data_IF_176537629350
#
_entry.id   IF_176537629350
#
_cell.length_a   1.000
_cell.length_b   1.000
_cell.length_c   1.000
_cell.angle_alpha   90.00
_cell.angle_beta   90.00
_cell.angle_gamma   90.00
#
_symmetry.space_group_name_H-M   'P 1'
#
loop_
_entity.id
_entity.type
_entity.pdbx_description
1 polymer ?
#
# COMPACT_ATOMS: atom_id res chain seq x y z
N UNK A 1 23.88 -16.24 12.70
CA UNK A 1 22.62 -15.35 12.89
C UNK A 1 21.43 -15.84 12.63
N UNK A 2 22.07 -15.51 10.85
CA UNK A 2 20.83 -15.25 10.24
C UNK A 2 19.92 -16.99 10.17
N UNK A 3 20.02 -18.17 10.08
CA UNK A 3 19.74 -19.21 10.20
C UNK A 3 18.79 -19.79 11.48
N UNK A 4 19.86 -18.79 12.34
CA UNK A 4 18.35 -18.42 14.29
C UNK A 4 17.35 -18.18 13.54
N UNK A 5 17.39 -16.76 13.35
CA UNK A 5 16.61 -16.03 12.66
C UNK A 5 15.41 -16.75 12.20
N UNK A 6 15.43 -17.45 10.70
CA UNK A 6 15.02 -18.51 9.91
C UNK A 6 13.88 -19.52 10.52
N UNK A 7 14.55 -20.25 11.71
CA UNK A 7 13.92 -21.19 12.39
C UNK A 7 12.68 -20.48 13.73
N UNK A 8 13.28 -19.38 14.04
CA UNK A 8 12.60 -18.73 15.57
C UNK A 8 11.22 -18.18 14.79
N UNK A 9 11.16 -16.66 13.70
CA UNK A 9 10.58 -16.45 13.08
C UNK A 9 9.92 -16.98 11.52
N UNK A 10 10.03 -17.31 10.80
CA UNK A 10 9.46 -17.18 9.95
C UNK A 10 9.36 -19.26 9.86
N UNK A 11 9.40 -20.21 11.06
CA UNK A 11 9.59 -21.38 10.88
C UNK A 11 10.46 -22.06 9.60
N UNK A 12 11.35 -21.96 9.36
CA UNK A 12 12.07 -22.03 8.04
C UNK A 12 11.44 -21.91 6.64
N UNK A 13 10.58 -21.17 6.70
CA UNK A 13 9.86 -21.37 5.17
C UNK A 13 10.75 -19.68 4.38
N UNK A 14 10.76 -18.94 5.29
CA UNK A 14 12.25 -17.98 4.59
C UNK A 14 13.51 -18.56 5.23
N UNK A 15 14.82 -18.95 4.10
CA UNK A 15 16.27 -19.14 4.09
C UNK A 15 16.96 -17.81 4.42
N UNK A 16 18.22 -18.16 4.73
CA UNK A 16 18.66 -16.95 4.34
C UNK A 16 19.14 -15.74 3.91
N UNK A 17 19.48 -16.69 2.32
CA UNK A 17 19.83 -16.01 0.90
C UNK A 17 18.55 -14.98 0.55
N UNK A 18 16.93 -15.01 1.45
CA UNK A 18 15.77 -14.09 1.39
C UNK A 18 16.50 -12.97 2.53
N UNK A 19 16.71 -12.91 3.62
CA UNK A 19 17.09 -11.69 4.62
C UNK A 19 18.24 -11.06 4.23
N UNK A 20 17.70 -9.95 3.73
CA UNK A 20 18.54 -8.68 3.51
C UNK A 20 18.90 -8.06 4.62
N UNK A 21 20.32 -7.76 4.96
CA UNK A 21 20.17 -6.45 5.51
C UNK A 21 19.68 -4.84 5.33
N UNK A 22 19.52 -4.15 6.71
CA UNK A 22 19.01 -2.92 6.55
C UNK A 22 20.06 -2.19 8.18
N UNK A 23 20.17 -1.09 7.62
CA UNK A 23 20.23 0.20 8.58
C UNK A 23 19.50 1.57 8.29
N UNK A 24 18.78 1.91 8.92
CA UNK A 24 17.47 2.92 8.78
C UNK A 24 17.77 3.60 9.94
N UNK A 25 17.36 5.27 10.06
CA UNK A 25 17.16 6.06 10.73
C UNK A 25 16.11 6.68 10.95
N UNK A 26 15.05 6.26 12.03
CA UNK A 26 13.64 6.69 11.82
C UNK A 26 13.60 8.02 12.01
N UNK A 27 12.20 8.42 11.93
CA UNK A 27 11.59 9.96 12.22
C UNK A 27 12.18 10.72 13.28
N UNK A 28 12.02 9.98 14.77
CA UNK A 28 12.63 10.53 15.90
C UNK A 28 14.05 10.64 15.99
N UNK A 29 14.88 9.86 14.66
CA UNK A 29 16.33 9.85 14.67
C UNK A 29 16.73 8.71 15.57
N UNK A 30 16.39 8.05 15.73
CA UNK A 30 17.10 6.86 16.50
C UNK A 30 17.23 6.33 15.45
N UNK A 31 18.69 4.85 14.94
CA UNK A 31 19.11 4.33 14.02
C UNK A 31 18.84 2.60 14.80
N UNK A 32 18.46 1.83 13.49
CA UNK A 32 18.04 0.70 13.91
C UNK A 32 19.14 -0.02 13.04
N UNK A 33 19.34 -1.52 13.48
CA UNK A 33 19.97 -2.52 12.00
C UNK A 33 19.05 -3.94 12.03
N UNK A 34 19.14 -4.69 11.25
CA UNK A 34 18.35 -5.61 11.24
C UNK A 34 18.32 -6.69 10.05
N UNK A 35 17.85 -7.26 9.81
CA UNK A 35 16.95 -8.12 8.53
C UNK A 35 15.45 -7.83 8.04
N UNK A 36 15.33 -8.12 6.77
CA UNK A 36 13.94 -7.66 6.13
C UNK A 36 13.51 -9.23 4.70
N UNK A 37 12.84 -9.74 4.99
CA UNK A 37 12.47 -10.89 4.33
C UNK A 37 11.80 -9.97 3.05
N UNK A 38 12.94 -10.65 2.24
CA UNK A 38 12.13 -10.84 0.26
C UNK A 38 11.69 -12.03 -0.25
N UNK A 39 11.52 -12.87 0.60
CA UNK A 39 10.76 -14.15 0.34
C UNK A 39 9.29 -13.64 -0.17
N UNK A 40 8.92 -13.79 -1.18
CA UNK A 40 7.32 -13.72 -1.68
C UNK A 40 6.36 -14.79 -1.39
N UNK A 41 6.11 -14.81 -0.08
CA UNK A 41 5.03 -15.60 1.03
C UNK A 41 4.31 -14.92 2.10
N UNK A 42 4.11 -15.22 2.90
CA UNK A 42 3.12 -14.91 3.97
C UNK A 42 4.21 -13.98 4.64
N UNK A 43 5.44 -13.85 4.50
CA UNK A 43 6.50 -12.96 5.44
C UNK A 43 7.27 -11.93 4.68
N UNK A 44 6.42 -11.74 3.64
CA UNK A 44 7.12 -10.72 2.71
C UNK A 44 6.90 -9.24 3.46
N UNK A 45 8.36 -8.67 3.35
CA UNK A 45 8.40 -7.52 3.65
C UNK A 45 8.58 -7.29 5.25
N UNK A 46 8.48 -8.68 6.32
CA UNK A 46 8.17 -8.62 7.48
C UNK A 46 10.17 -8.89 7.82
N UNK A 47 10.56 -8.64 9.22
CA UNK A 47 11.95 -7.30 9.56
C UNK A 47 12.27 -8.22 10.93
N UNK A 48 13.20 -8.14 10.98
CA UNK A 48 13.58 -8.20 12.98
C UNK A 48 14.98 -7.31 12.61
N UNK A 49 14.72 -6.37 13.85
CA UNK A 49 15.34 -5.04 14.88
C UNK A 49 16.66 -5.97 15.46
N UNK A 50 17.41 -5.93 15.21
CA UNK A 50 18.92 -6.32 15.99
C UNK A 50 19.29 -5.70 17.09
N UNK A 51 19.37 -4.71 16.29
CA UNK A 51 20.29 -3.39 17.53
C UNK A 51 19.50 -2.21 17.18
N UNK A 52 19.43 -1.45 18.07
CA UNK A 52 18.82 0.29 18.36
C UNK A 52 19.91 0.89 18.79
N UNK A 53 20.09 2.11 18.16
CA UNK A 53 20.78 3.18 18.78
C UNK A 53 19.59 4.48 19.16
N UNK A 54 19.55 4.76 20.40
CA UNK A 54 18.37 5.96 20.44
C UNK A 54 19.27 7.10 19.70
N UNK A 55 18.21 8.41 20.11
CA UNK A 55 18.70 9.54 19.89
C UNK A 55 19.77 9.68 20.48
N UNK A 56 19.79 9.27 22.01
CA UNK A 56 20.71 10.02 23.54
C UNK A 56 21.94 9.29 22.96
N UNK A 57 22.22 7.89 22.08
CA UNK A 57 23.97 7.41 22.34
C UNK A 57 23.50 6.16 22.75
N UNK A 58 22.40 5.71 23.63
CA UNK A 58 22.22 4.41 23.87
C UNK A 58 22.12 3.60 22.99
N UNK A 59 22.88 2.96 22.94
CA UNK A 59 23.14 1.26 21.93
C UNK A 59 22.90 0.51 22.47
N UNK A 60 21.90 -1.00 22.05
CA UNK A 60 21.85 -2.48 22.92
C UNK A 60 21.38 -3.13 21.98
N UNK A 61 21.78 -4.56 21.45
CA UNK A 61 20.92 -5.41 20.59
C UNK A 61 19.67 -6.16 21.09
N UNK A 62 18.65 -6.02 20.56
CA UNK A 62 17.19 -6.41 20.59
C UNK A 62 16.95 -7.46 20.00
N UNK A 63 15.67 -8.99 20.07
CA UNK A 63 15.02 -9.11 18.76
C UNK A 63 14.16 -8.79 18.56
N UNK A 64 13.69 -7.68 17.86
CA UNK A 64 12.61 -7.19 18.01
C UNK A 64 11.67 -7.60 16.24
N UNK A 65 10.68 -8.76 16.36
CA UNK A 65 9.69 -9.05 14.84
C UNK A 65 8.83 -8.20 14.99
N UNK A 66 8.20 -7.95 13.36
CA UNK A 66 7.76 -7.05 13.03
C UNK A 66 6.76 -7.34 11.75
N UNK A 67 5.98 -8.05 11.82
CA UNK A 67 5.05 -8.97 10.83
C UNK A 67 4.41 -7.67 9.71
N UNK A 68 4.83 -8.05 8.67
CA UNK A 68 4.28 -7.36 7.30
C UNK A 68 3.28 -7.78 7.05
N UNK A 69 2.26 -7.59 5.79
CA UNK A 69 0.92 -7.88 5.25
C UNK A 69 1.38 -9.05 4.57
N UNK A 70 0.40 -10.18 4.53
CA UNK A 70 1.22 -11.44 3.32
C UNK A 70 1.12 -11.16 2.56
N UNK A 71 1.57 -11.62 1.61
CA UNK A 71 1.93 -11.72 0.29
C UNK A 71 0.37 -12.39 -0.52
N UNK A 72 -0.39 -11.47 -0.82
CA UNK A 72 -1.70 -12.18 -1.23
C UNK A 72 -1.87 -12.47 -2.82
N UNK A 73 -2.42 -13.44 -3.31
CA UNK A 73 -2.69 -13.92 -4.33
C UNK A 73 -4.09 -13.58 -5.50
N UNK A 74 -4.36 -13.47 -6.30
CA UNK A 74 -4.88 -13.63 -7.32
C UNK A 74 -6.27 -14.88 -7.24
N UNK A 75 -7.80 -14.49 -7.26
CA UNK A 75 -7.96 -15.81 -7.28
C UNK A 75 -7.55 -16.52 -8.85
N UNK A 76 -7.79 -18.42 -8.61
CA UNK A 76 -7.63 -18.74 -9.90
C UNK A 76 -7.99 -20.04 -10.14
N UNK A 77 -8.17 -20.62 -11.28
CA UNK A 77 -9.09 -22.13 -11.12
C UNK A 77 -8.42 -22.95 -10.31
N UNK A 78 -7.25 -22.97 -9.64
CA UNK A 78 -6.59 -24.33 -8.46
C UNK A 78 -7.19 -23.89 -7.27
N UNK A 79 -8.38 -22.74 -6.77
CA UNK A 79 -9.03 -22.94 -5.53
C UNK A 79 -10.23 -23.22 -5.82
N UNK A 80 -10.07 -24.99 -5.89
CA UNK A 80 -11.24 -25.31 -5.52
C UNK A 80 -11.95 -25.92 -4.06
N UNK A 81 -13.07 -25.39 -3.19
CA UNK A 81 -13.48 -25.61 -2.27
C UNK A 81 -14.09 -27.48 -2.51
N UNK A 82 -14.15 -27.86 -0.82
CA UNK A 82 -14.32 -29.08 -1.04
C UNK A 82 -15.89 -29.09 -0.82
N UNK A 83 -16.28 -30.20 -0.94
CA UNK A 83 -18.01 -30.60 -1.04
C UNK A 83 -18.55 -30.21 0.32
N UNK A 84 -17.41 -30.48 1.70
CA UNK A 84 -18.28 -30.29 3.02
C UNK A 84 -18.20 -28.91 3.60
N UNK A 85 -18.26 -28.04 2.88
CA UNK A 85 -18.18 -26.96 2.99
C UNK A 85 -19.69 -26.65 4.34
N UNK A 86 -19.75 -26.10 5.07
CA UNK A 86 -20.77 -25.40 6.06
C UNK A 86 -21.13 -24.29 6.12
N UNK A 87 -21.87 -23.28 6.98
CA UNK A 87 -21.65 -21.84 7.07
C UNK A 87 -20.63 -21.11 6.74
N UNK A 88 -20.93 -20.39 5.63
CA UNK A 88 -19.43 -19.69 4.71
C UNK A 88 -19.92 -18.30 4.81
N UNK A 89 -19.26 -16.99 5.21
CA UNK A 89 -19.79 -15.99 5.18
C UNK A 89 -17.99 -15.21 4.66
N UNK A 90 -18.49 -14.71 3.67
CA UNK A 90 -16.63 -14.08 2.81
C UNK A 90 -17.51 -12.91 2.79
N UNK A 91 -16.45 -11.84 3.18
CA UNK A 91 -16.67 -10.43 2.90
C UNK A 91 -15.74 -9.70 2.26
N UNK A 92 -16.10 -9.63 0.81
CA UNK A 92 -15.83 -8.73 -0.24
C UNK A 92 -15.48 -6.77 0.15
N UNK A 93 -14.03 -6.50 0.88
CA UNK A 93 -13.59 -5.40 1.09
C UNK A 93 -13.27 -4.30 -0.26
N UNK A 94 -13.60 -3.59 -0.42
CA UNK A 94 -12.98 -2.60 -1.37
C UNK A 94 -11.20 -3.10 -1.52
N UNK A 95 -10.47 -3.27 -2.64
CA UNK A 95 -9.10 -3.21 -2.90
C UNK A 95 -8.88 -1.41 -3.14
N UNK A 96 -8.37 -0.97 -2.42
CA UNK A 96 -7.95 0.41 -1.98
C UNK A 96 -6.57 0.21 -3.17
N UNK A 97 -6.08 1.21 -3.79
CA UNK A 97 -4.94 1.43 -4.97
C UNK A 97 -4.05 2.69 -4.13
N UNK A 98 -3.49 2.41 -3.07
CA UNK A 98 -2.87 3.34 -2.52
C UNK A 98 -1.26 2.41 -2.07
N UNK A 99 -0.56 2.86 -1.29
CA UNK A 99 0.81 2.34 -0.15
C UNK A 99 0.76 1.53 0.67
N UNK A 100 0.50 0.23 0.81
CA UNK A 100 0.78 -0.28 2.09
C UNK A 100 1.80 0.17 3.34
N UNK A 101 1.49 0.65 4.20
CA UNK A 101 2.35 0.91 5.10
C UNK A 101 1.66 -0.05 6.59
N UNK A 102 3.09 -0.47 6.85
CA UNK A 102 2.90 -1.41 8.41
C UNK A 102 3.41 -0.33 9.19
N UNK A 103 2.94 -0.34 10.57
CA UNK A 103 2.85 0.45 11.17
C UNK A 103 3.45 -0.41 13.10
N UNK A 104 4.42 -0.21 13.69
CA UNK A 104 4.52 -1.07 14.72
C UNK A 104 5.48 -0.08 15.61
N UNK A 105 5.31 -0.44 17.07
CA UNK A 105 6.32 0.40 18.14
C UNK A 105 7.70 -0.06 18.04
N UNK A 106 8.50 1.10 17.88
CA UNK A 106 10.20 0.32 18.46
C UNK A 106 9.73 0.38 20.27
N UNK A 107 10.23 -0.18 20.56
CA UNK A 107 10.54 -0.90 22.04
C UNK A 107 11.72 -0.58 22.47
N UNK A 108 12.24 -0.05 23.60
CA UNK A 108 13.67 -0.28 24.20
C UNK A 108 13.98 -1.35 24.90
N UNK A 109 15.17 -1.62 25.77
CA UNK A 109 15.15 -3.09 26.12
C UNK A 109 14.40 -3.24 27.59
N UNK A 110 13.68 -2.60 28.24
CA UNK A 110 12.77 -2.20 29.22
C UNK A 110 10.86 -2.45 28.37
N UNK A 111 10.80 -2.83 27.15
CA UNK A 111 9.62 -3.23 26.37
C UNK A 111 9.19 -2.04 26.35
N UNK A 112 9.41 -0.92 26.91
CA UNK A 112 8.87 0.62 26.29
C UNK A 112 9.05 0.87 25.50
N UNK A 113 7.23 1.50 24.60
CA UNK A 113 7.64 2.02 23.00
C UNK A 113 8.09 3.39 23.23
N UNK A 114 9.03 3.90 22.15
CA UNK A 114 10.28 4.96 22.10
C UNK A 114 9.94 5.55 20.85
N UNK A 115 8.99 4.75 19.58
CA UNK A 115 8.39 5.72 18.92
C UNK A 115 7.50 4.89 17.84
N UNK A 116 6.47 5.16 17.25
CA UNK A 116 5.72 4.47 16.19
C UNK A 116 6.22 4.51 14.83
N UNK A 117 6.70 3.63 14.58
CA UNK A 117 7.13 3.59 13.14
C UNK A 117 6.41 2.85 11.94
N UNK A 118 5.93 4.09 10.87
CA UNK A 118 5.78 3.87 9.76
C UNK A 118 6.79 2.84 9.07
N UNK A 119 6.03 1.50 8.29
CA UNK A 119 7.14 1.60 7.15
C UNK A 119 6.91 0.59 5.73
N UNK A 120 7.77 0.97 4.92
CA UNK A 120 6.83 0.49 3.65
C UNK A 120 7.21 -1.63 3.53
N UNK A 121 7.15 -2.06 2.63
CA UNK A 121 7.21 -3.64 1.84
C UNK A 121 8.52 -3.93 2.56
N UNK A 122 9.64 -2.96 1.76
CA UNK A 122 10.86 -3.42 1.75
C UNK A 122 11.93 -2.41 2.20
N UNK A 123 11.06 -1.20 2.89
CA UNK A 123 11.92 -0.10 4.04
C UNK A 123 11.63 -0.75 5.22
N UNK A 124 12.62 -0.72 6.12
CA UNK A 124 12.64 -0.63 7.75
C UNK A 124 11.54 0.73 8.33
N UNK A 125 11.76 1.41 7.60
CA UNK A 125 11.40 3.11 7.84
C UNK A 125 10.91 3.44 6.47
N UNK A 126 9.35 4.09 6.62
CA UNK A 126 9.06 4.36 5.22
C UNK A 126 9.74 5.69 4.36
N UNK A 127 10.07 6.22 3.33
CA UNK A 127 10.46 7.20 2.89
C UNK A 127 9.88 8.46 2.71
N UNK A 128 10.99 9.81 2.77
CA UNK A 128 10.35 10.75 3.52
C UNK A 128 9.16 11.09 3.33
N UNK A 129 8.86 11.14 1.19
CA UNK A 129 7.87 11.29 1.10
C UNK A 129 6.32 10.64 1.71
N UNK A 130 6.17 9.73 1.85
CA UNK A 130 5.66 8.55 1.92
C UNK A 130 5.23 9.23 3.77
N UNK A 131 6.36 9.51 4.59
CA UNK A 131 6.45 10.59 5.94
C UNK A 131 5.84 11.44 5.80
N UNK A 132 6.15 12.42 5.36
CA UNK A 132 5.36 13.51 4.67
C UNK A 132 3.76 12.95 4.86
N UNK A 133 3.31 12.68 3.61
CA UNK A 133 1.88 12.55 3.60
C UNK A 133 1.58 11.68 4.46
N UNK A 134 1.83 10.65 5.53
CA UNK A 134 1.53 10.41 6.82
C UNK A 134 1.38 11.01 8.03
N UNK A 135 2.04 12.53 8.00
CA UNK A 135 2.53 13.65 8.76
C UNK A 135 0.79 14.21 8.68
N UNK A 136 -0.24 14.40 7.59
CA UNK A 136 -1.50 14.79 6.97
C UNK A 136 -2.42 14.06 7.61
N UNK A 137 -2.96 12.87 8.23
CA UNK A 137 -3.65 11.53 8.34
C UNK A 137 -4.05 12.08 10.20
N UNK A 138 -5.55 11.72 10.60
CA UNK A 138 -5.15 11.80 12.09
C UNK A 138 -4.39 10.19 12.58
N UNK A 139 -3.97 10.09 13.17
CA UNK A 139 -3.54 9.03 13.81
C UNK A 139 -3.70 8.57 15.27
N UNK A 140 -5.02 8.80 15.69
CA UNK A 140 -5.14 9.67 17.15
C UNK A 140 -5.37 7.61 17.59
N UNK A 141 -6.18 6.92 16.53
CA UNK A 141 -6.46 5.64 16.88
C UNK A 141 -4.97 4.85 17.02
N UNK A 142 -4.04 5.03 16.25
CA UNK A 142 -3.12 4.23 16.17
C UNK A 142 -1.77 4.84 17.04
N UNK A 143 -1.94 6.03 17.58
CA UNK A 143 -1.14 6.84 18.91
C UNK A 143 -1.92 5.48 20.54
N UNK A 144 -3.23 5.62 20.57
CA UNK A 144 -4.18 5.28 21.96
C UNK A 144 -3.89 3.71 21.59
N UNK A 145 -3.79 3.05 20.48
CA UNK A 145 -3.32 1.54 20.43
C UNK A 145 -1.68 1.19 21.01
N UNK A 146 -1.07 1.58 20.17
CA UNK A 146 0.69 1.90 20.60
C UNK A 146 0.68 2.20 21.92
N UNK A 147 0.12 3.18 22.87
CA UNK A 147 0.15 3.65 24.24
C UNK A 147 -0.13 2.58 25.41
N UNK A 148 -0.84 1.62 24.63
CA UNK A 148 -0.89 0.33 25.66
C UNK A 148 0.37 -0.72 25.66
N UNK A 149 1.50 -0.68 26.87
CA UNK A 149 2.33 -1.76 26.55
C UNK A 149 1.86 -3.29 26.07
N UNK A 150 0.88 -3.57 26.58
CA UNK A 150 0.44 -5.09 25.84
C UNK A 150 0.96 -4.94 24.49
N UNK A 151 0.83 -4.08 23.58
CA UNK A 151 0.68 -4.06 22.10
C UNK A 151 2.21 -4.06 21.66
N UNK A 152 2.96 -4.29 22.64
CA UNK A 152 4.44 -4.17 22.16
C UNK A 152 5.20 -5.30 21.37
N UNK A 153 4.76 -6.39 20.77
CA UNK A 153 4.37 -6.85 19.37
C UNK A 153 4.01 -6.81 18.12
N UNK A 154 2.92 -6.20 18.61
CA UNK A 154 1.98 -6.04 17.41
C UNK A 154 2.08 -5.42 16.27
N UNK A 155 1.51 -5.24 15.27
CA UNK A 155 1.68 -4.68 13.99
C UNK A 155 0.22 -4.96 13.40
N UNK A 156 0.22 -3.27 13.11
CA UNK A 156 -0.97 -2.77 12.05
C UNK A 156 -0.46 -2.40 10.68
N UNK A 157 -1.75 -3.21 9.95
CA UNK A 157 -1.23 -3.11 8.30
C UNK A 157 -2.27 -2.07 7.72
N UNK A 158 -1.95 -0.93 7.07
CA UNK A 158 -2.67 -0.23 6.58
C UNK A 158 -2.99 -0.06 4.58
N UNK A 159 -3.77 0.46 4.28
CA UNK A 159 -3.42 1.27 2.89
C UNK A 159 -3.56 2.62 2.79
N UNK A 160 -2.39 3.58 3.07
CA UNK A 160 -2.23 4.90 2.76
C UNK A 160 -2.90 5.22 1.20
N UNK A 161 -4.09 6.37 1.09
CA UNK A 161 -4.46 6.62 -0.38
C UNK A 161 -5.42 7.40 0.08
N UNK A 162 -5.46 8.06 -1.86
CA UNK A 162 -6.18 9.72 -1.81
C UNK A 162 -5.65 10.24 -2.55
N UNK A 163 -5.87 11.37 -3.39
CA UNK A 163 -5.35 12.46 -4.35
C UNK A 163 -3.49 12.50 -4.12
N UNK A 164 -3.31 12.59 -3.17
CA UNK A 164 -2.00 13.22 -2.55
C UNK A 164 -1.44 11.87 -3.18
N UNK A 165 -1.64 10.56 -2.52
CA UNK A 165 -0.60 8.95 -3.21
C UNK A 165 -1.54 8.46 -3.80
N UNK A 166 -2.16 9.31 -5.40
CA UNK A 166 -2.83 8.40 -6.48
C UNK A 166 -1.61 7.38 -7.11
N UNK A 167 -2.34 6.26 -7.19
CA UNK A 167 -1.49 5.47 -8.18
C UNK A 167 -3.05 5.15 -9.46
N UNK A 168 -3.29 4.45 -9.72
CA UNK A 168 -3.94 4.09 -11.22
C UNK A 168 -5.38 4.19 -10.50
N UNK A 169 -6.06 4.26 -9.65
CA UNK A 169 -7.50 4.78 -9.15
C UNK A 169 -7.53 5.66 -8.44
N UNK A 170 -8.23 6.85 -8.77
CA UNK A 170 -8.41 8.32 -8.39
C UNK A 170 -9.19 8.45 -7.45
N UNK A 171 -8.93 8.47 -6.23
CA UNK A 171 -9.10 8.85 -4.92
C UNK A 171 -9.80 10.00 -4.55
N UNK A 172 -10.57 10.69 -5.82
CA UNK A 172 -10.89 12.43 -5.84
C UNK A 172 -11.64 12.19 -4.52
N UNK A 173 -12.31 12.21 -3.74
CA UNK A 173 -13.06 12.76 -2.54
C UNK A 173 -12.38 12.15 -1.00
N UNK A 174 -11.12 11.68 -1.27
CA UNK A 174 -10.02 11.63 -0.03
C UNK A 174 -8.53 12.22 -0.61
N UNK A 175 -8.20 13.05 -0.05
CA UNK A 175 -7.31 13.71 -0.30
C UNK A 175 -5.99 12.90 0.40
N UNK A 176 -5.93 12.92 1.62
CA UNK A 176 -5.10 11.77 1.86
C UNK A 176 -5.67 10.98 3.04
N UNK A 177 -5.75 9.83 3.42
CA UNK A 177 -6.55 9.00 4.44
C UNK A 177 -5.64 7.47 4.34
N UNK A 178 -6.12 6.60 5.75
CA UNK A 178 -5.62 5.70 5.63
C UNK A 178 -6.20 4.74 6.50
N UNK A 179 -6.96 3.40 5.85
CA UNK A 179 -7.62 2.27 6.65
C UNK A 179 -6.65 1.19 7.15
N UNK A 180 -6.94 0.60 7.34
CA UNK A 180 -6.66 -0.88 8.04
C UNK A 180 -7.46 -1.53 7.42
N UNK A 181 -6.44 -2.33 6.94
CA UNK A 181 -6.12 -3.61 5.81
C UNK A 181 -5.82 -5.03 6.37
N UNK A 182 -5.06 -5.08 7.92
CA UNK A 182 -4.71 -6.16 8.11
C UNK A 182 -4.19 -5.46 9.95
N UNK A 183 -4.26 -6.55 10.87
CA UNK A 183 -3.66 -6.83 12.01
C UNK A 183 -2.60 -8.18 12.30
N UNK A 184 -1.54 -7.65 12.80
CA UNK A 184 -1.22 -8.91 13.54
C UNK A 184 -0.92 -9.15 15.07
N UNK A 185 -1.51 -9.24 15.77
CA UNK A 185 -1.79 -9.17 17.24
C UNK A 185 -1.51 -10.52 17.88
N UNK A 186 -0.93 -10.51 18.97
CA UNK A 186 -0.30 -11.30 20.14
C UNK A 186 -0.33 -13.14 19.39
N UNK A 187 0.95 -12.70 18.29
CA UNK A 187 1.48 -13.50 17.60
C UNK A 187 0.82 -14.04 16.26
N UNK A 188 -0.48 -13.69 16.27
CA UNK A 188 -1.62 -14.00 15.29
C UNK A 188 -1.98 -12.78 14.01
N UNK A 189 -1.92 -13.69 12.70
CA UNK A 189 -2.25 -12.71 11.59
C UNK A 189 -4.16 -12.60 11.78
N UNK A 190 -4.77 -11.52 12.01
CA UNK A 190 -6.30 -11.55 12.33
C UNK A 190 -7.24 -11.50 10.65
N UNK A 191 -8.14 -12.24 11.17
CA UNK A 191 -8.77 -12.05 9.39
C UNK A 191 -9.99 -10.61 9.75
N UNK A 192 -11.08 -10.38 9.18
CA UNK A 192 -11.50 -9.59 8.57
C UNK A 192 -12.57 -9.63 10.06
N UNK A 193 -12.77 -10.70 10.18
CA UNK A 193 -14.00 -10.94 11.53
C UNK A 193 -13.19 -10.51 12.72
N UNK A 194 -12.13 -11.54 13.13
CA UNK A 194 -10.97 -11.26 13.93
C UNK A 194 -10.79 -9.67 14.57
N UNK A 195 -10.66 -8.66 13.18
CA UNK A 195 -10.60 -7.46 13.50
C UNK A 195 -11.75 -7.02 13.91
N UNK A 196 -12.58 -7.37 13.12
CA UNK A 196 -14.17 -6.50 13.32
C UNK A 196 -14.82 -6.64 15.37
N UNK A 197 -14.07 -7.81 15.82
CA UNK A 197 -14.85 -8.37 16.92
C UNK A 197 -13.44 -8.07 18.16
N UNK A 198 -12.76 -7.16 17.61
CA UNK A 198 -11.18 -6.98 18.41
C UNK A 198 -11.26 -5.56 19.18
N UNK A 199 -11.70 -5.77 20.06
CA UNK A 199 -12.47 -4.20 21.13
C UNK A 199 -11.42 -2.93 20.84
N UNK A 200 -9.74 -3.48 20.70
CA UNK A 200 -8.75 -2.57 20.75
C UNK A 200 -8.74 -1.96 19.14
N UNK A 201 -9.21 -2.76 18.48
CA UNK A 201 -9.11 -2.26 17.04
C UNK A 201 -10.61 -1.74 16.82
N UNK A 202 -11.41 -1.15 17.21
CA UNK A 202 -13.04 -0.89 16.93
C UNK A 202 -13.11 0.48 16.47
N UNK A 203 -11.95 1.38 16.67
CA UNK A 203 -11.48 2.56 16.16
C UNK A 203 -10.92 3.15 14.91
N UNK A 204 -10.61 1.98 14.04
CA UNK A 204 -10.44 1.93 12.91
C UNK A 204 -10.75 1.91 12.24
N UNK A 205 -10.95 3.03 11.17
CA UNK A 205 -11.56 2.81 9.70
C UNK A 205 -11.00 1.59 9.28
N UNK A 206 -11.67 0.75 8.34
CA UNK A 206 -11.38 0.13 7.74
C UNK A 206 -11.96 0.03 6.12
N UNK A 207 -11.59 -0.48 4.81
CA UNK A 207 -12.04 -0.81 3.54
C UNK A 207 -13.79 -0.84 3.80
N UNK A 208 -14.56 0.15 3.02
CA UNK A 208 -15.99 -0.78 2.61
C UNK A 208 -15.91 -1.96 2.33
N UNK A 209 -16.89 -2.44 3.41
CA UNK A 209 -17.46 -4.25 2.60
C UNK A 209 -18.39 -4.17 1.45
N UNK A 210 -17.82 -4.10 0.22
CA UNK A 210 -19.02 -3.85 -0.77
C UNK A 210 -20.15 -5.08 -1.23
N UNK A 211 -19.93 -6.73 -1.17
CA UNK A 211 -20.19 -7.73 -0.90
C UNK A 211 -20.41 -8.61 0.27
N UNK A 212 -21.21 -9.21 0.46
CA UNK A 212 -20.97 -10.37 1.29
C UNK A 212 -21.07 -11.93 -0.09
N UNK A 213 -20.01 -12.89 0.05
CA UNK A 213 -20.64 -14.17 -0.56
C UNK A 213 -20.99 -15.03 0.88
N UNK A 214 -22.32 -15.17 0.42
CA UNK A 214 -22.74 -16.40 1.70
C UNK A 214 -22.91 -17.79 1.27
N UNK A 215 -23.26 -19.19 2.38
CA UNK A 215 -23.82 -20.18 2.21
C UNK A 215 -23.95 -20.36 3.71
N UNK A 216 -25.32 -20.98 3.64
CA UNK A 216 -25.75 -21.41 4.96
C UNK A 216 -25.67 -22.74 4.95
N UNK A 217 -25.92 -23.33 6.36
CA UNK A 217 -25.46 -25.06 6.72
C UNK A 217 -26.61 -25.90 5.79
N UNK A 218 -27.55 -25.26 5.72
CA UNK A 218 -28.73 -25.87 4.95
C UNK A 218 -28.92 -25.94 3.65
N UNK A 219 -27.76 -25.11 3.02
CA UNK A 219 -27.63 -24.38 1.50
C UNK A 219 -26.60 -25.06 0.91
N UNK A 220 -27.19 -25.59 -0.51
CA UNK A 220 -25.93 -26.01 -1.19
C UNK A 220 -25.55 -25.32 -2.61
N UNK A 221 -25.66 -24.02 -2.41
CA UNK A 221 -25.70 -22.97 -2.97
C UNK A 221 -24.82 -21.74 -2.25
N UNK A 222 -24.24 -20.93 -3.06
CA UNK A 222 -23.63 -19.45 -2.35
C UNK A 222 -24.90 -18.47 -3.06
N UNK A 223 -24.68 -17.53 -2.15
CA UNK A 223 -25.74 -16.21 -2.50
C UNK A 223 -24.60 -14.86 -2.43
N UNK A 224 -24.85 -13.70 -3.38
CA UNK A 224 -23.60 -13.12 -3.34
C UNK A 224 -24.55 -11.35 -2.80
N UNK A 225 -24.78 -11.35 -1.69
CA UNK A 225 -25.64 -10.17 -1.40
C UNK A 225 -24.52 -8.70 -1.29
N UNK A 226 -25.99 -7.76 -1.57
CA UNK A 226 -24.75 -6.31 -1.43
C UNK A 226 -24.65 -5.73 0.32
N UNK A 227 -23.70 -4.99 0.65
CA UNK A 227 -24.14 -4.81 1.58
C UNK A 227 -24.44 -3.30 1.90
N UNK A 228 -25.53 -2.96 2.91
CA UNK A 228 -26.56 -2.08 2.97
C UNK A 228 -25.56 -0.73 3.24
N UNK A 229 -24.60 -1.07 4.01
CA UNK A 229 -24.04 0.05 4.99
C UNK A 229 -23.16 0.78 3.94
N UNK A 230 -22.66 0.20 2.85
CA UNK A 230 -22.17 0.82 1.64
C UNK A 230 -22.77 2.41 0.93
N UNK A 231 -22.59 3.36 1.87
CA UNK A 231 -23.39 4.34 1.33
C UNK A 231 -22.69 5.22 0.40
N UNK A 232 -21.31 5.51 -0.27
CA UNK A 232 -20.69 5.83 -1.20
C UNK A 232 -21.06 5.66 -2.15
N UNK A 233 -21.18 3.87 -2.56
CA UNK A 233 -21.78 3.44 -4.21
C UNK A 233 -23.50 2.60 -4.01
N UNK A 234 -24.28 3.18 -3.26
CA UNK A 234 -25.85 3.10 -2.71
C UNK A 234 -26.74 3.75 -4.07
N UNK A 235 -25.86 4.60 -4.62
CA UNK A 235 -26.52 4.96 -6.18
C UNK A 235 -26.45 3.78 -7.56
N UNK A 236 -25.06 3.34 -7.24
CA UNK A 236 -25.16 2.28 -8.11
C UNK A 236 -25.20 1.13 -7.70
N UNK A 237 -26.07 0.65 -6.72
CA UNK A 237 -26.43 -0.51 -5.86
C UNK A 237 -26.83 -1.49 -7.53
N UNK A 238 -26.50 -2.74 -7.53
CA UNK A 238 -26.79 -4.17 -8.52
C UNK A 238 -26.76 -5.55 -7.56
N UNK A 239 -27.83 -5.39 -7.12
CA UNK A 239 -28.50 -6.86 -6.23
C UNK A 239 -28.01 -8.04 -7.33
N UNK A 240 -27.43 -9.09 -6.99
CA UNK A 240 -28.03 -10.27 -7.67
C UNK A 240 -29.08 -11.08 -6.96
N UNK A 241 -30.27 -11.40 -7.41
CA UNK A 241 -31.26 -12.85 -6.93
C UNK A 241 -30.93 -14.26 -6.95
N UNK A 242 -29.77 -14.17 -7.71
CA UNK A 242 -29.12 -15.47 -8.14
C UNK A 242 -28.36 -16.42 -6.97
N UNK A 243 -28.22 -17.47 -6.76
CA UNK A 243 -27.88 -18.38 -5.92
C UNK A 243 -26.93 -18.98 -6.91
N UNK A 244 -25.41 -19.75 -6.35
CA UNK A 244 -24.62 -19.99 -7.32
C UNK A 244 -23.92 -21.64 -6.34
N UNK A 245 -23.23 -22.33 -7.47
CA UNK A 245 -23.54 -23.77 -6.87
C UNK A 245 -22.19 -23.73 -6.10
N UNK A 246 -20.93 -22.88 -7.21
CA UNK A 246 -19.55 -22.76 -6.55
C UNK A 246 -19.59 -21.31 -6.37
N UNK A 247 -18.74 -20.95 -5.25
CA UNK A 247 -17.83 -19.72 -4.69
C UNK A 247 -17.28 -19.33 -6.37
N UNK A 248 -16.77 -20.45 -7.12
CA UNK A 248 -15.97 -19.53 -8.53
C UNK A 248 -17.34 -18.88 -9.04
N UNK A 249 -18.47 -19.75 -9.05
CA UNK A 249 -19.44 -18.47 -10.18
C UNK A 249 -20.27 -17.43 -9.46
N UNK A 250 -20.17 -18.10 -7.81
CA UNK A 250 -20.39 -16.60 -6.65
C UNK A 250 -19.12 -15.36 -6.78
N UNK A 251 -17.62 -15.92 -7.90
CA UNK A 251 -17.19 -14.85 -7.50
C UNK A 251 -17.11 -14.20 -9.02
N UNK A 252 -17.60 -14.84 -9.87
CA UNK A 252 -17.68 -14.39 -11.65
C UNK A 252 -18.71 -13.82 -11.00
N UNK A 253 -20.10 -13.93 -10.76
CA UNK A 253 -21.09 -12.35 -10.14
C UNK A 253 -20.51 -11.47 -9.95
N UNK A 254 -20.07 -11.95 -8.68
CA UNK A 254 -19.10 -10.55 -7.99
C UNK A 254 -17.61 -9.56 -8.91
N UNK A 255 -17.57 -10.64 -10.11
CA UNK A 255 -16.91 -9.92 -11.03
C UNK A 255 -17.81 -8.79 -11.62
N UNK A 256 -19.01 -9.56 -12.20
CA UNK A 256 -19.74 -8.75 -13.35
C UNK A 256 -20.38 -8.03 -12.45
N UNK A 257 -20.81 -7.83 -10.86
CA UNK A 257 -21.48 -6.39 -10.17
C UNK A 257 -20.56 -5.59 -10.21
N UNK A 258 -19.51 -5.45 -9.90
CA UNK A 258 -18.06 -4.55 -10.36
C UNK A 258 -18.49 -3.63 -11.46
N UNK A 259 -18.59 -5.04 -12.40
CA UNK A 259 -17.91 -3.96 -14.33
C UNK A 259 -19.17 -3.38 -14.15
N UNK A 260 -20.64 -3.71 -13.52
CA UNK A 260 -21.53 -2.92 -13.58
C UNK A 260 -21.89 -1.62 -12.77
N UNK A 261 -21.11 -1.33 -11.96
CA UNK A 261 -21.05 -0.51 -11.02
C UNK A 261 -19.99 0.67 -11.33
N UNK A 262 -18.88 0.08 -11.90
CA UNK A 262 -17.51 1.36 -12.90
C UNK A 262 -18.44 1.52 -14.50
N UNK A 263 -19.18 1.26 -14.47
CA UNK A 263 -19.98 1.13 -15.67
C UNK A 263 -20.94 2.34 -15.92
N UNK A 264 -21.71 2.37 -14.55
CA UNK A 264 -23.13 3.19 -13.81
C UNK A 264 -21.79 4.53 -13.99
N UNK A 265 -21.32 4.44 -12.76
CA UNK A 265 -20.16 5.33 -12.10
C UNK A 265 -19.38 6.25 -13.41
N UNK A 266 -19.44 5.27 -14.55
CA UNK A 266 -18.18 6.39 -15.38
C UNK A 266 -19.13 7.07 -16.60
N UNK A 267 -20.54 6.66 -16.79
CA UNK A 267 -21.50 7.21 -17.17
C UNK A 267 -21.65 9.03 -16.80
N UNK A 268 -21.35 9.31 -15.72
CA UNK A 268 -21.36 10.34 -15.06
C UNK A 268 -20.57 10.58 -14.25
N UNK A 269 -19.80 10.68 -13.64
CA UNK A 269 -18.30 11.01 -14.20
C UNK A 269 -16.66 10.73 -14.29
N UNK A 270 -16.89 10.08 -15.56
CA UNK A 270 -16.07 9.77 -16.23
C UNK A 270 -14.46 8.61 -15.91
N UNK A 271 -14.53 8.40 -14.67
CA UNK A 271 -13.63 7.73 -14.04
C UNK A 271 -14.54 6.46 -13.54
N UNK A 272 -13.39 6.00 -13.19
CA UNK A 272 -14.01 4.06 -12.10
C UNK A 272 -13.61 4.24 -11.15
N UNK A 273 -14.57 3.59 -10.27
CA UNK A 273 -14.55 3.97 -8.42
C UNK A 273 -14.14 2.81 -7.95
N UNK A 274 -14.18 1.32 -8.69
CA UNK A 274 -13.47 0.17 -7.98
C UNK A 274 -12.60 -0.14 -8.63
N UNK A 275 -11.31 -0.48 -8.08
CA UNK A 275 -10.25 -1.23 -8.82
C UNK A 275 -10.56 -2.88 -8.82
N UNK A 276 -11.13 -3.58 -7.75
CA UNK A 276 -11.11 -4.84 -7.16
C UNK A 276 -11.57 -4.89 -5.38
N UNK A 277 -11.55 -6.46 -5.50
CA UNK A 277 -11.91 -6.30 -4.21
C UNK A 277 -10.98 -7.14 -3.00
N UNK A 278 -10.91 -7.68 -2.23
CA UNK A 278 -9.90 -8.46 -1.18
C UNK A 278 -11.08 -8.88 -0.42
N UNK A 279 -10.91 -10.66 -0.66
CA UNK A 279 -12.14 -11.27 -0.29
C UNK A 279 -10.98 -11.67 1.12
N UNK A 280 -11.87 -11.82 2.01
CA UNK A 280 -10.92 -11.60 3.74
C UNK A 280 -12.11 -12.79 4.09
N UNK A 281 -11.22 -13.88 4.66
CA UNK A 281 -12.32 -14.44 5.60
C UNK A 281 -11.29 -16.17 6.26
N UNK A 282 -12.42 -16.65 6.73
CA UNK A 282 -11.75 -17.73 7.66
C UNK A 282 -11.73 -19.31 6.53
N UNK A 283 -11.01 -19.64 6.21
CA UNK A 283 -10.95 -21.17 5.44
C UNK A 283 -11.24 -21.86 6.52
N UNK A 284 -11.59 -23.16 6.45
CA UNK A 284 -11.87 -24.13 7.24
C UNK A 284 -10.56 -24.85 6.93
N UNK A 285 -9.46 -25.54 8.58
CA UNK A 285 -7.85 -25.66 8.96
C UNK A 285 -7.76 -24.35 9.34
N UNK A 286 -8.15 -23.38 9.73
CA UNK A 286 -7.35 -22.38 10.29
C UNK A 286 -7.02 -21.44 9.36
N UNK A 287 -6.79 -21.76 8.42
CA UNK A 287 -6.26 -20.98 7.27
C UNK A 287 -7.04 -19.76 6.79
N UNK A 288 -6.16 -18.61 6.74
CA UNK A 288 -6.81 -17.48 6.74
C UNK A 288 -6.70 -17.15 4.97
N UNK A 289 -7.61 -16.50 4.75
CA UNK A 289 -8.04 -16.65 2.96
C UNK A 289 -7.65 -15.28 2.84
N UNK A 290 -7.14 -15.06 2.36
CA UNK A 290 -6.71 -13.26 1.15
C UNK A 290 -6.69 -13.76 0.06
N UNK A 291 -7.07 -13.08 -0.94
CA UNK A 291 -7.70 -12.80 -2.21
C UNK A 291 -8.08 -11.87 -3.01
N UNK A 292 -7.19 -11.41 -3.76
CA UNK A 292 -7.80 -10.14 -5.28
C UNK A 292 -8.86 -10.81 -5.91
N UNK A 293 -9.32 -10.15 -6.41
CA UNK A 293 -10.72 -10.22 -7.50
C UNK A 293 -10.82 -9.00 -7.99
N UNK A 294 -10.22 -8.53 -9.52
CA UNK A 294 -10.90 -7.71 -10.12
C UNK A 294 -11.83 -7.95 -11.43
N UNK A 295 -12.79 -7.26 -11.69
CA UNK A 295 -13.38 -7.13 -12.59
C UNK A 295 -13.07 -7.54 -14.14
N UNK A 296 -13.73 -7.91 -14.89
CA UNK A 296 -13.02 -8.67 -16.28
C UNK A 296 -13.01 -7.38 -16.96
N UNK A 297 -13.50 -6.39 -17.27
CA UNK A 297 -12.67 -5.20 -18.29
C UNK A 297 -11.55 -5.19 -18.17
N UNK A 298 -11.42 -4.93 -16.55
CA UNK A 298 -9.69 -4.36 -16.08
C UNK A 298 -8.55 -5.55 -16.49
N UNK A 299 -9.00 -6.56 -16.06
CA UNK A 299 -8.64 -8.26 -16.87
C UNK A 299 -8.59 -8.07 -18.08
N UNK A 300 -9.33 -7.58 -19.31
CA UNK A 300 -9.24 -7.52 -20.23
C UNK A 300 -8.59 -6.37 -21.04
N UNK A 301 -8.33 -5.11 -20.62
CA UNK A 301 -7.73 -4.60 -21.09
C UNK A 301 -6.17 -4.88 -20.89
N UNK A 302 -5.51 -5.46 -19.85
CA UNK A 302 -4.83 -6.19 -19.52
C UNK A 302 -4.51 -7.32 -21.15
N UNK A 303 -5.24 -8.11 -21.30
CA UNK A 303 -5.01 -9.08 -22.13
C UNK A 303 -5.34 -8.37 -24.17
N UNK A 304 -6.06 -7.72 -24.25
CA UNK A 304 -6.18 -7.11 -25.82
C UNK A 304 -5.23 -6.25 -26.10
N UNK A 305 -3.74 -6.38 -26.07
CA UNK A 305 -2.82 -5.01 -26.42
C UNK A 305 -1.62 -5.77 -26.41
N UNK A 306 -0.85 -5.29 -27.66
CA UNK A 306 0.31 -6.23 -28.20
C UNK A 306 1.47 -5.52 -27.18
N UNK A 307 1.39 -4.30 -26.20
CA UNK A 307 2.27 -4.31 -25.76
C UNK A 307 1.21 -3.56 -24.26
N UNK A 308 1.72 -3.28 -22.79
CA UNK A 308 1.88 -3.02 -21.68
C UNK A 308 1.10 -1.50 -22.14
N UNK A 309 -0.35 -1.33 -21.32
CA UNK A 309 -0.19 0.01 -21.65
C UNK A 309 0.07 1.35 -20.22
N UNK A 310 0.42 2.68 -20.93
CA UNK A 310 1.08 3.48 -20.10
C UNK A 310 0.76 3.63 -18.48
N UNK A 311 -0.81 3.10 -18.59
CA UNK A 311 -1.17 3.45 -16.74
C UNK A 311 -0.76 2.03 -16.10
N UNK A 312 -0.68 1.22 -16.46
CA UNK A 312 -0.06 -0.03 -15.67
C UNK A 312 1.56 -0.29 -15.49
N UNK A 313 2.23 0.68 -16.51
CA UNK A 313 3.87 1.20 -16.46
C UNK A 313 3.97 2.20 -14.78
N UNK A 314 2.64 3.26 -15.21
CA UNK A 314 2.81 4.49 -14.28
C UNK A 314 2.60 3.63 -12.83
N UNK A 315 1.81 2.58 -12.65
CA UNK A 315 1.03 2.39 -11.62
C UNK A 315 2.64 1.65 -10.56
N UNK A 316 3.36 0.81 -11.50
CA UNK A 316 4.55 -0.03 -11.23
C UNK A 316 6.10 0.86 -10.68
N UNK A 317 5.98 1.93 -11.93
CA UNK A 317 6.96 2.97 -11.68
C UNK A 317 6.35 3.64 -10.05
N UNK A 318 5.40 4.04 -10.21
CA UNK A 318 5.18 4.81 -8.54
C UNK A 318 5.36 4.00 -7.35
N UNK A 319 4.77 3.10 -7.72
CA UNK A 319 5.64 1.86 -6.25
C UNK A 319 7.04 1.53 -6.54
N UNK A 320 7.87 1.39 -7.74
CA UNK A 320 8.98 1.87 -7.20
C UNK A 320 9.93 2.86 -6.70
N UNK A 321 9.30 3.89 -6.89
CA UNK A 321 9.46 4.82 -6.23
C UNK A 321 9.29 4.82 -4.69
N UNK A 322 7.97 4.31 -4.31
CA UNK A 322 7.39 4.40 -3.02
C UNK A 322 8.31 3.33 -2.10
N UNK A 323 8.98 2.13 -2.87
CA UNK A 323 9.82 1.06 -2.57
C UNK A 323 11.22 1.65 -2.21
N UNK A 324 11.77 2.30 -2.86
CA UNK A 324 12.95 2.87 -3.09
C UNK A 324 13.50 4.42 -2.23
N UNK A 325 12.51 5.20 -2.71
CA UNK A 325 12.51 6.28 -2.30
C UNK A 325 13.46 7.07 -2.40
N UNK A 326 14.49 7.73 -1.68
CA UNK A 326 15.64 8.49 -2.09
C UNK A 326 16.54 7.55 -2.54
N UNK A 327 16.83 6.38 -2.28
CA UNK A 327 17.54 5.53 -2.93
C UNK A 327 17.45 5.26 -4.06
N UNK A 328 16.37 5.34 -5.29
CA UNK A 328 16.28 5.22 -6.43
C UNK A 328 17.84 6.18 -6.85
N UNK A 329 17.89 7.12 -7.04
CA UNK A 329 19.29 8.07 -7.34
C UNK A 329 20.40 6.85 -7.25
N UNK A 330 20.85 6.55 -6.37
CA UNK A 330 21.87 5.78 -6.39
C UNK A 330 21.39 4.22 -6.44
N UNK A 331 20.47 3.63 -6.67
CA UNK A 331 20.16 2.37 -7.58
C UNK A 331 20.43 2.45 -9.24
N UNK A 332 19.97 4.04 -9.28
CA UNK A 332 19.93 4.32 -10.78
C UNK A 332 21.73 4.65 -11.45
N UNK A 333 22.40 5.10 -10.08
CA UNK A 333 23.77 5.25 -11.10
C UNK A 333 24.33 4.38 -10.78
N UNK A 334 23.98 3.35 -9.92
CA UNK A 334 25.07 2.15 -9.88
C UNK A 334 24.29 0.79 -11.59
N UNK A 335 23.23 0.62 -11.65
CA UNK A 335 22.38 0.06 -12.63
C UNK A 335 21.04 0.78 -13.20
N UNK A 336 21.15 2.20 -14.42
CA UNK A 336 20.38 2.20 -14.58
C UNK A 336 19.18 1.48 -15.28
N UNK A 337 19.19 -0.24 -15.38
CA UNK A 337 17.86 -0.81 -15.92
C UNK A 337 17.61 -1.61 -14.41
N UNK A 338 17.89 -1.21 -13.24
CA UNK A 338 17.90 -1.69 -12.09
C UNK A 338 15.94 -1.18 -12.05
N UNK A 339 15.21 -0.11 -12.42
CA UNK A 339 14.14 0.05 -12.53
C UNK A 339 13.04 -0.78 -13.85
N UNK A 340 14.41 -0.75 -14.71
CA UNK A 340 13.25 -1.22 -15.67
C UNK A 340 13.07 -3.13 -15.59
N UNK A 341 14.23 -3.92 -14.46
CA UNK A 341 14.36 -5.26 -14.07
C UNK A 341 12.96 -5.29 -12.92
N UNK A 342 13.03 -3.84 -11.95
CA UNK A 342 11.66 -4.00 -11.32
C UNK A 342 10.45 -4.50 -11.74
N UNK A 343 10.27 -2.96 -13.06
CA UNK A 343 8.69 -3.10 -13.62
C UNK A 343 8.44 -4.05 -14.20
N UNK A 344 9.05 -4.58 -14.74
CA UNK A 344 9.13 -5.60 -15.95
C UNK A 344 8.28 -6.85 -14.66
N UNK A 345 9.15 -7.43 -13.48
CA UNK A 345 9.02 -8.20 -12.56
C UNK A 345 7.57 -8.18 -12.30
N UNK A 346 7.01 -7.03 -11.60
CA UNK A 346 5.65 -6.43 -11.17
C UNK A 346 4.51 -7.04 -12.60
N UNK A 347 5.23 -6.40 -13.85
CA UNK A 347 4.02 -6.65 -14.57
C UNK A 347 4.07 -7.69 -14.95
N UNK A 348 4.86 -8.95 -14.47
CA UNK A 348 4.32 -10.71 -14.65
C UNK A 348 3.00 -11.10 -13.97
N UNK A 349 2.41 -10.22 -13.04
CA UNK A 349 1.34 -10.53 -12.68
C UNK A 349 0.45 -10.32 -13.13
N UNK A 350 0.37 -9.29 -14.03
CA UNK A 350 -0.84 -9.33 -14.89
C UNK A 350 -0.97 -9.86 -16.75
N UNK A 351 0.90 -9.30 -17.08
CA UNK A 351 0.74 -9.26 -18.28
C UNK A 351 1.61 -10.52 -19.25
N UNK A 352 1.57 -10.75 -20.40
CA UNK A 352 2.43 -12.17 -20.59
C UNK A 352 3.89 -11.87 -20.88
N UNK A 353 4.81 -12.46 -21.20
CA UNK A 353 6.17 -12.15 -21.56
C UNK A 353 5.70 -11.64 -22.94
N UNK A 354 5.30 -11.88 -23.81
CA UNK A 354 5.46 -11.36 -25.46
C UNK A 354 5.19 -9.72 -25.04
N UNK A 355 3.97 -9.38 -24.07
CA UNK A 355 3.99 -8.22 -23.97
C UNK A 355 4.48 -7.33 -23.29
N UNK A 356 5.24 -7.66 -22.19
CA UNK A 356 6.37 -7.41 -21.22
C UNK A 356 7.67 -7.10 -22.06
N UNK A 357 7.85 -8.07 -22.72
CA UNK A 357 9.49 -7.46 -23.78
C UNK A 357 9.11 -6.98 -24.78
N UNK A 358 8.14 -6.70 -25.23
CA UNK A 358 7.65 -5.35 -26.53
C UNK A 358 8.28 -4.29 -26.47
N UNK A 359 9.25 -4.26 -27.79
CA UNK A 359 9.72 -2.60 -28.11
C UNK A 359 9.42 -1.46 -27.53
N UNK A 360 7.71 -1.39 -27.18
CA UNK A 360 7.32 0.38 -27.20
C UNK A 360 6.45 -0.72 -25.50
N UNK A 361 6.30 -1.15 -25.05
CA UNK A 361 6.46 -1.50 -23.72
C UNK A 361 8.27 -0.95 -22.67
N UNK A 362 9.24 -1.49 -23.53
CA UNK A 362 10.20 -0.89 -22.53
C UNK A 362 10.43 0.59 -22.48
N UNK A 363 10.04 1.04 -24.18
CA UNK A 363 10.14 2.44 -24.16
C UNK A 363 9.22 3.41 -23.27
N UNK A 364 7.85 2.99 -22.91
CA UNK A 364 7.21 3.19 -22.16
C UNK A 364 7.84 3.38 -20.40
N UNK A 365 7.98 2.45 -20.49
CA UNK A 365 8.95 2.01 -18.82
C UNK A 365 9.97 3.22 -18.78
N UNK A 366 10.77 3.27 -20.07
CA UNK A 366 11.87 4.41 -19.49
C UNK A 366 11.30 5.72 -19.89
N UNK A 367 10.37 6.25 -20.29
CA UNK A 367 9.45 7.63 -20.43
C UNK A 367 8.67 7.85 -19.19
N UNK A 368 8.22 6.98 -18.84
CA UNK A 368 7.52 6.81 -17.71
C UNK A 368 8.06 7.13 -16.10
N UNK A 369 9.21 6.25 -15.85
CA UNK A 369 9.79 6.86 -14.80
C UNK A 369 10.50 7.82 -15.12
N UNK A 370 11.12 8.44 -16.47
CA UNK A 370 11.97 9.88 -16.08
C UNK A 370 10.05 10.96 -15.69
N UNK A 371 9.20 10.99 -16.29
CA UNK A 371 8.07 11.60 -16.11
C UNK A 371 8.19 11.72 -14.77
N UNK A 372 8.10 10.25 -13.89
CA UNK A 372 7.75 10.34 -12.35
C UNK A 372 9.00 11.31 -11.61
N UNK A 373 9.87 10.53 -12.38
CA UNK A 373 11.38 11.58 -11.23
C UNK A 373 11.73 12.31 -11.79
N UNK A 374 11.19 13.38 -13.00
CA UNK A 374 11.58 15.05 -13.14
C UNK A 374 10.31 15.59 -12.63
N UNK A 375 8.93 14.07 -12.31
CA UNK A 375 7.85 15.45 -11.23
C UNK A 375 7.95 15.46 -9.42
N UNK A 376 9.72 14.61 -9.41
CA UNK A 376 10.06 14.75 -7.83
C UNK A 376 11.10 15.80 -8.01
N UNK A 377 11.64 16.04 -8.90
CA UNK A 377 13.00 17.14 -8.80
C UNK A 377 12.32 18.55 -8.91
N UNK A 378 11.96 19.40 -8.24
CA UNK A 378 11.89 21.21 -8.85
C UNK A 378 12.28 21.35 -10.51
N UNK A 379 11.54 21.97 -11.41
CA UNK A 379 12.22 22.12 -12.67
C UNK A 379 12.96 23.17 -12.39
N UNK A 380 14.35 23.00 -13.23
CA UNK A 380 15.59 23.60 -12.83
C UNK A 380 15.38 25.33 -12.89
N UNK A 381 13.91 25.82 -13.64
CA UNK A 381 13.14 26.99 -14.10
C UNK A 381 12.25 27.50 -12.45
N UNK A 382 12.14 26.69 -11.98
CA UNK A 382 10.87 27.01 -10.78
C UNK A 382 12.37 27.34 -9.86
N UNK A 383 13.57 26.13 -9.74
CA UNK A 383 14.35 26.12 -8.90
C UNK A 383 15.10 27.74 -8.63
N UNK A 384 14.95 28.41 -9.73
CA UNK A 384 16.05 29.73 -10.19
C UNK A 384 15.13 30.82 -9.48
N UNK A 385 13.74 30.71 -10.00
CA UNK A 385 13.08 31.67 -9.83
C UNK A 385 12.54 31.40 -8.14
N UNK A 386 12.48 30.42 -7.21
CA UNK A 386 12.56 30.70 -5.93
C UNK A 386 14.16 31.50 -4.89
N UNK A 387 14.97 30.69 -6.03
CA UNK A 387 16.25 31.14 -5.66
C UNK A 387 16.29 33.06 -5.69
N UNK A 388 15.82 33.59 -6.49
CA UNK A 388 15.74 34.48 -7.27
C UNK A 388 14.62 35.44 -6.51
N UNK A 389 13.49 35.11 -6.12
CA UNK A 389 12.46 35.55 -4.72
C UNK A 389 13.11 34.82 -3.52
N UNK A 390 13.86 34.28 -3.44
CA UNK A 390 14.24 34.43 -1.77
C UNK A 390 15.50 35.64 -2.03
N UNK A 391 16.42 35.78 -2.96
CA UNK A 391 17.16 36.52 -3.02
C UNK A 391 16.63 38.04 -2.55
N UNK A 392 15.78 38.56 -3.81
CA UNK A 392 14.75 39.65 -3.98
C UNK A 392 14.07 39.94 -2.51
N UNK A 393 13.61 38.96 -2.04
CA UNK A 393 12.84 38.89 -0.33
C UNK A 393 13.26 38.41 0.80
N UNK A 394 14.72 38.69 1.34
CA UNK A 394 15.41 37.96 1.92
C UNK A 394 14.59 37.67 3.62
N UNK A 395 13.60 38.82 4.15
CA UNK A 395 13.21 39.00 4.99
C UNK A 395 11.94 37.88 4.99
N UNK A 396 11.05 37.51 3.49
CA UNK A 396 9.71 36.95 3.72
C UNK A 396 10.19 35.99 4.02
N UNK A 397 8.20 35.48 4.51
CA UNK A 397 8.21 34.18 5.11
C UNK A 397 7.83 33.47 3.91
N UNK A 398 7.50 31.76 4.22
CA UNK A 398 7.46 31.10 3.22
C UNK A 398 5.94 31.11 2.33
N UNK A 399 5.18 31.61 3.35
CA UNK A 399 3.85 32.50 2.96
C UNK A 399 3.66 33.78 2.16
N UNK A 400 4.73 34.33 2.25
CA UNK A 400 4.75 35.81 1.61
C UNK A 400 5.39 35.49 0.40
N UNK A 401 6.77 34.81 0.10
CA UNK A 401 7.04 34.23 -0.89
C UNK A 401 6.47 33.32 -2.16
N UNK A 402 5.23 32.94 -1.52
CA UNK A 402 4.43 32.23 -2.21
C UNK A 402 3.03 33.17 -2.90
N UNK A 403 2.75 33.94 -1.99
CA UNK A 403 1.88 34.95 -2.24
C UNK A 403 2.62 35.86 -3.80
N UNK A 404 4.20 36.20 -3.51
CA UNK A 404 4.57 36.76 -4.49
C UNK A 404 5.25 35.80 -5.42
N UNK A 405 4.90 34.89 -5.99
CA UNK A 405 5.45 33.29 -6.74
C UNK A 405 4.00 33.27 -7.24
N UNK A 406 2.62 33.68 -6.29
CA UNK A 406 1.62 33.63 -7.78
C UNK A 406 1.48 34.63 -8.08
N UNK A 407 1.82 36.15 -7.46
CA UNK A 407 1.44 37.13 -8.42
C UNK A 407 2.12 37.39 -9.58
N UNK A 408 3.36 37.40 -9.43
CA UNK A 408 4.66 37.31 -10.17
C UNK A 408 4.64 36.07 -11.58
N UNK A 409 4.14 34.89 -11.36
CA UNK A 409 4.72 33.83 -12.28
C UNK A 409 3.23 33.07 -12.42
N UNK A 410 1.97 34.04 -12.34
CA UNK A 410 0.63 33.29 -12.09
C UNK A 410 0.24 32.16 -13.67
N UNK A 411 1.34 32.01 -14.30
CA UNK A 411 1.43 30.60 -15.77
C UNK A 411 2.11 29.48 -14.70
N UNK A 412 2.74 30.12 -13.93
CA UNK A 412 3.56 28.65 -13.29
C UNK A 412 2.55 28.11 -11.61
N UNK A 413 1.14 28.73 -11.83
CA UNK A 413 0.52 28.02 -10.20
C UNK A 413 0.51 26.77 -10.47
N UNK A 414 0.15 25.83 -11.44
CA UNK A 414 -0.05 24.11 -11.28
C UNK A 414 1.25 24.01 -10.61
N UNK A 415 2.58 24.21 -10.67
CA UNK A 415 4.25 24.60 -9.93
C UNK A 415 4.09 25.04 -8.57
N UNK A 416 3.01 25.56 -8.28
CA UNK A 416 3.38 26.12 -6.47
C UNK A 416 3.42 25.48 -5.57
N UNK A 417 3.36 23.77 -5.59
CA UNK A 417 4.04 22.76 -4.68
C UNK A 417 5.06 22.89 -4.87
N UNK A 418 5.70 22.97 -5.47
CA UNK A 418 7.47 22.89 -6.19
C UNK A 418 8.34 24.14 -5.49
N UNK A 419 7.17 25.23 -5.64
CA UNK A 419 8.27 26.55 -5.02
C UNK A 419 7.99 26.53 -3.81
N UNK A 420 6.58 26.22 -2.99
CA UNK A 420 6.59 25.96 -1.72
C UNK A 420 7.55 25.10 -1.18
N UNK A 421 8.15 23.92 -1.69
CA UNK A 421 8.58 22.87 -0.88
C UNK A 421 10.49 23.29 -1.55
N UNK A 422 10.55 24.14 -1.68
CA UNK A 422 11.95 25.17 -2.13
C UNK A 422 12.24 25.73 -1.16
N UNK A 423 11.25 26.81 -1.09
CA UNK A 423 11.15 28.17 -0.08
C UNK A 423 11.29 27.39 1.48
N UNK A 424 10.82 26.60 1.56
CA UNK A 424 10.36 25.69 2.74
C UNK A 424 12.01 25.02 3.40
N UNK A 425 12.27 24.54 1.67
CA UNK A 425 14.02 24.19 1.99
C UNK A 425 15.35 24.70 2.52
N UNK A 426 15.16 26.09 1.81
CA UNK A 426 16.22 26.83 1.79
C UNK A 426 16.12 27.75 3.27
N UNK A 427 14.73 27.99 3.55
CA UNK A 427 14.88 29.11 4.52
C UNK A 427 15.02 28.29 5.92
N UNK A 428 14.91 27.09 6.50
CA UNK A 428 14.98 26.16 6.78
C UNK A 428 16.63 25.68 7.17
N UNK A 429 17.79 26.63 6.36
CA UNK A 429 19.01 26.17 6.55
C UNK A 429 19.37 28.03 7.41
#
# INVERSE_FOLDING_TARGET
>A
MKEKFCEKYFNNTVKPKHLREFEAKTPNGNLIKGYISRKPNRYLGSMIITHITEKNGKSYDTEQFVQSFPKIHYWDKRHKLKEDEGQIIYHCQEKLDGTCLIIYSLNNEQGNSIEIIPKSRSQAVADQRILDMYKLIDKKAIEEFFSNPIHFNDTLMFELYGILNRHEIAHMDTYIDIVLIGAFVDETFLDHFSILINSDLDNFKMPDTIFSIEKFPDENTFSVKWNEDNYKLKNYKTISEKTFPTLFDAIQEVKALMEKINQKYFEHNGRRVIEGIVINGEHFFNGQMYLKVKPKDIEAEARQLDSVPRRFVLKEVQKYFDEFGSNVRALYENDDTHYIKYVKHQLKEEFSYEQIEDPRTLRRIKNTFMDVWDSQIPPKSIQNICEELIRENPDSTVPELMKIFARTYPSKKRQSRYAFNIFSKIMSR
#
